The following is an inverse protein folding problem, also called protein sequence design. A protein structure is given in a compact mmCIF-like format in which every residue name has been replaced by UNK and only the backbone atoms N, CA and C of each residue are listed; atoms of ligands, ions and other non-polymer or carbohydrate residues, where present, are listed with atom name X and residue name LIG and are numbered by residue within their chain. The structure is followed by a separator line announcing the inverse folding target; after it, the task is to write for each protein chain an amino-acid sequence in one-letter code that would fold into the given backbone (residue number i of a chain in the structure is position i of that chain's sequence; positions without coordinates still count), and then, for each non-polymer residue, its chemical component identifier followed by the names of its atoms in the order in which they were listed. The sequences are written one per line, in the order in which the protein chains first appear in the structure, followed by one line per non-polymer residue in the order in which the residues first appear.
data_IF_046033476955
#
_entry.id   IF_046033476955
#
_cell.length_a   1.000
_cell.length_b   1.000
_cell.length_c   1.000
_cell.angle_alpha   90.00
_cell.angle_beta   90.00
_cell.angle_gamma   90.00
#
_symmetry.space_group_name_H-M   'P 1'
#
loop_
_entity.id
_entity.type
_entity.pdbx_description
1 polymer ?
#
# COMPACT_ATOMS: atom_id res chain seq x y z
N UNK A 1 9.51 9.41 0.70
CA UNK A 1 9.84 9.27 2.27
C UNK A 1 9.97 8.08 2.40
N UNK A 2 10.89 7.02 3.29
CA UNK A 2 11.10 5.79 3.41
C UNK A 2 10.78 5.23 5.06
N UNK A 3 9.73 5.01 5.45
CA UNK A 3 10.09 4.68 6.60
C UNK A 3 11.16 4.23 7.50
N UNK A 4 11.29 4.43 8.45
CA UNK A 4 12.91 4.31 9.02
C UNK A 4 13.47 3.26 8.95
N UNK A 5 12.20 2.18 9.72
CA UNK A 5 13.01 0.52 9.86
C UNK A 5 13.04 0.17 8.85
N UNK A 6 12.28 0.62 7.35
CA UNK A 6 12.96 -0.37 6.27
C UNK A 6 14.02 0.27 5.51
N UNK A 7 14.55 1.44 5.54
CA UNK A 7 15.49 2.58 5.29
C UNK A 7 16.80 1.94 6.04
N UNK A 8 16.66 1.58 7.02
CA UNK A 8 18.11 1.18 7.97
C UNK A 8 18.24 -0.39 7.65
N UNK A 9 16.71 -0.92 7.45
CA UNK A 9 17.23 -2.72 7.19
C UNK A 9 16.91 -3.70 5.72
N UNK A 10 17.26 -2.60 4.41
CA UNK A 10 17.01 -2.61 3.12
C UNK A 10 17.88 -1.31 2.43
N UNK A 11 18.82 -1.28 2.60
CA UNK A 11 19.74 -0.59 2.37
C UNK A 11 20.16 -0.85 0.43
N UNK A 12 20.35 -1.61 -0.02
CA UNK A 12 19.73 -2.42 -1.77
C UNK A 12 18.48 -1.48 -2.36
N UNK A 13 17.48 -1.10 -1.28
CA UNK A 13 16.61 -0.12 -1.83
C UNK A 13 16.96 1.25 -2.21
N UNK A 14 17.40 1.21 -1.24
CA UNK A 14 18.09 2.56 -1.29
C UNK A 14 19.36 2.55 -2.02
N UNK A 15 20.42 2.08 -2.66
CA UNK A 15 20.98 1.92 -3.81
C UNK A 15 20.48 1.93 -5.30
N UNK A 16 19.16 1.00 -4.81
CA UNK A 16 18.94 1.08 -6.55
C UNK A 16 18.12 2.74 -6.44
N UNK A 17 17.60 3.21 -5.62
CA UNK A 17 16.91 4.59 -6.14
C UNK A 17 17.70 5.52 -6.47
N UNK A 18 18.67 5.67 -5.65
CA UNK A 18 20.24 6.27 -6.09
C UNK A 18 20.41 6.07 -7.56
N UNK A 19 20.68 5.12 -7.98
CA UNK A 19 21.39 4.47 -9.34
C UNK A 19 19.62 5.53 -10.52
N UNK A 20 18.87 5.43 -9.82
CA UNK A 20 17.46 6.70 -10.76
C UNK A 20 17.30 7.95 -10.34
N UNK A 21 19.02 8.31 -9.80
CA UNK A 21 18.98 9.52 -8.73
C UNK A 21 17.56 9.92 -8.21
N UNK A 22 16.86 8.95 -7.60
CA UNK A 22 16.19 9.21 -6.51
C UNK A 22 16.64 9.75 -5.45
N UNK A 23 16.14 11.02 -4.74
CA UNK A 23 16.35 11.23 -2.97
C UNK A 23 15.56 10.38 -2.21
N UNK A 24 15.86 9.53 -1.51
CA UNK A 24 15.24 9.05 -0.46
C UNK A 24 15.95 9.31 1.25
N UNK A 25 14.83 10.09 1.45
CA UNK A 25 14.26 10.40 3.43
C UNK A 25 14.30 9.36 4.25
N UNK A 26 14.63 9.13 5.40
CA UNK A 26 14.22 8.38 6.12
C UNK A 26 13.01 9.14 7.05
N UNK A 27 11.82 8.53 7.30
CA UNK A 27 10.95 9.05 7.85
C UNK A 27 10.29 8.12 9.33
N UNK A 28 10.24 8.92 10.15
CA UNK A 28 9.49 10.51 10.58
C UNK A 28 11.06 11.03 10.06
N UNK A 29 11.18 12.34 9.66
CA UNK A 29 12.49 12.87 9.60
C UNK A 29 12.21 14.95 10.17
N UNK A 30 13.29 15.27 10.33
CA UNK A 30 13.21 16.87 10.67
C UNK A 30 13.04 17.95 9.40
N UNK A 31 12.88 17.40 8.28
CA UNK A 31 12.71 18.29 6.93
C UNK A 31 11.02 18.57 6.56
N UNK A 32 10.02 18.18 7.81
CA UNK A 32 8.45 18.57 7.82
C UNK A 32 8.49 18.78 8.91
N UNK A 33 7.39 19.80 9.12
CA UNK A 33 6.71 20.13 10.21
C UNK A 33 6.15 18.88 11.15
N UNK A 34 5.46 18.18 10.25
CA UNK A 34 4.81 16.77 10.99
C UNK A 34 6.17 15.84 11.27
N UNK A 35 6.94 15.75 10.43
CA UNK A 35 7.99 14.70 10.82
C UNK A 35 9.17 15.00 12.02
N UNK A 36 9.06 16.21 12.24
CA UNK A 36 9.93 16.84 13.69
C UNK A 36 8.74 16.82 15.08
N UNK A 37 7.12 17.42 15.11
CA UNK A 37 6.49 16.71 15.72
C UNK A 37 6.54 15.89 15.91
N UNK A 38 6.38 14.59 15.15
CA UNK A 38 6.53 13.08 15.91
C UNK A 38 7.84 12.73 16.56
N UNK A 39 8.68 13.40 16.06
CA UNK A 39 10.72 13.03 16.68
C UNK A 39 10.33 13.30 17.73
N UNK A 40 9.66 14.65 18.62
CA UNK A 40 9.65 15.44 19.59
C UNK A 40 8.80 14.74 20.45
N UNK A 41 7.73 14.07 20.11
CA UNK A 41 6.69 12.82 20.67
C UNK A 41 7.35 12.19 20.89
N UNK A 42 8.33 10.94 19.92
CA UNK A 42 8.76 9.44 20.23
C UNK A 42 10.23 9.88 19.17
N UNK A 43 11.25 10.08 19.77
CA UNK A 43 12.31 10.56 19.32
C UNK A 43 13.62 8.93 18.70
N UNK A 44 12.89 7.82 19.65
CA UNK A 44 13.04 6.49 19.57
C UNK A 44 12.20 5.80 18.27
N UNK A 45 11.36 6.74 17.81
CA UNK A 45 10.33 5.98 16.63
C UNK A 45 10.67 5.14 15.70
N UNK A 46 11.00 4.09 15.51
CA UNK A 46 10.96 3.76 13.99
C UNK A 46 10.34 4.03 12.84
N UNK A 47 9.91 4.60 12.97
CA UNK A 47 8.72 5.63 11.87
C UNK A 47 7.31 3.71 11.64
N UNK A 48 6.56 4.65 10.87
CA UNK A 48 5.51 4.16 10.28
C UNK A 48 5.20 4.14 8.82
N UNK A 49 4.42 3.36 7.98
CA UNK A 49 4.05 3.78 7.00
C UNK A 49 3.35 5.63 6.86
N UNK A 50 2.29 5.46 7.59
CA UNK A 50 1.44 6.80 7.86
C UNK A 50 2.53 7.75 8.65
N UNK A 51 3.42 7.67 8.98
CA UNK A 51 4.52 8.85 9.03
C UNK A 51 5.06 9.36 8.52
N UNK A 52 5.56 8.38 6.66
CA UNK A 52 6.01 8.79 5.60
C UNK A 52 5.27 9.59 4.86
N UNK A 53 3.68 9.06 4.78
CA UNK A 53 2.62 9.38 3.67
C UNK A 53 2.48 10.72 4.29
N UNK A 54 2.15 10.66 5.68
CA UNK A 54 2.08 12.47 6.35
C UNK A 54 3.28 13.62 5.86
N UNK A 55 4.43 13.07 5.73
CA UNK A 55 5.51 13.82 5.32
C UNK A 55 5.68 14.21 3.71
N UNK A 56 5.19 13.07 2.72
CA UNK A 56 4.89 13.19 1.66
C UNK A 56 3.93 14.34 1.32
N UNK A 57 2.75 13.87 2.18
CA UNK A 57 1.80 15.08 1.52
C UNK A 57 2.20 16.52 1.89
N UNK A 58 2.59 16.54 3.08
CA UNK A 58 3.51 17.87 3.47
C UNK A 58 4.03 18.52 2.66
N UNK A 59 5.23 17.99 2.04
CA UNK A 59 6.59 17.99 1.08
C UNK A 59 5.42 18.29 -0.40
N UNK A 60 4.85 17.56 -0.66
CA UNK A 60 3.99 18.05 -1.76
C UNK A 60 2.99 19.26 -1.46
N UNK A 61 2.30 19.03 -0.42
CA UNK A 61 1.56 20.74 -0.64
C UNK A 61 2.28 21.75 -0.34
N UNK A 62 3.12 22.09 0.83
CA UNK A 62 4.25 23.20 0.70
C UNK A 62 4.89 23.70 -0.40
N UNK A 63 5.09 22.64 -1.48
CA UNK A 63 5.67 22.77 -2.79
C UNK A 63 5.75 24.03 -3.62
N UNK A 64 4.57 24.49 -3.43
CA UNK A 64 4.44 25.81 -4.64
C UNK A 64 3.49 25.00 -5.93
N UNK A 65 2.96 23.94 -5.84
CA UNK A 65 2.75 23.12 -7.08
C UNK A 65 3.97 22.88 -7.96
N UNK A 66 5.13 22.67 -7.23
CA UNK A 66 6.12 21.39 -8.24
C UNK A 66 6.52 20.11 -7.94
N UNK A 67 5.97 19.99 -7.21
CA UNK A 67 6.01 18.32 -6.17
C UNK A 67 4.47 17.89 -6.82
N UNK A 68 4.87 16.68 -6.53
CA UNK A 68 3.29 15.97 -6.92
C UNK A 68 3.65 14.70 -5.40
N UNK A 69 1.89 14.13 -5.18
CA UNK A 69 2.11 13.14 -4.01
C UNK A 69 1.71 12.04 -5.65
N UNK A 70 2.48 11.18 -4.79
CA UNK A 70 2.27 9.30 -6.09
C UNK A 70 1.83 8.64 -4.91
N UNK A 71 0.61 8.00 -4.80
CA UNK A 71 0.09 7.18 -3.81
C UNK A 71 0.50 5.83 -4.48
N UNK A 72 0.66 5.00 -3.43
CA UNK A 72 0.63 3.49 -3.27
C UNK A 72 -0.40 2.40 -3.93
N UNK A 73 -0.89 2.32 -2.80
CA UNK A 73 -1.86 0.87 -3.36
C UNK A 73 -3.27 0.66 -2.77
N UNK A 74 -3.76 2.04 -2.12
CA UNK A 74 -4.56 2.45 -1.35
C UNK A 74 -6.00 2.97 -2.62
N UNK A 75 -5.79 3.37 -3.71
CA UNK A 75 -6.50 4.13 -4.93
C UNK A 75 -6.77 2.85 -6.22
N UNK A 76 -7.97 3.00 -5.87
CA UNK A 76 -9.25 2.37 -7.17
C UNK A 76 -8.09 2.03 -8.25
N UNK A 77 -7.58 3.41 -9.06
CA UNK A 77 -7.14 3.49 -9.83
C UNK A 77 -5.49 2.07 -10.00
N UNK A 78 -5.11 1.83 -8.64
CA UNK A 78 -3.50 1.15 -8.52
C UNK A 78 -4.50 -0.19 -8.61
N UNK A 79 -5.29 -0.58 -7.73
CA UNK A 79 -5.94 -1.94 -8.19
C UNK A 79 -6.81 -2.11 -9.57
N UNK A 80 -6.87 -1.51 -10.25
CA UNK A 80 -7.56 -1.92 -11.62
C UNK A 80 -6.22 -2.21 -12.48
N UNK A 81 -5.20 -1.13 -11.89
CA UNK A 81 -3.72 -1.51 -12.63
C UNK A 81 -3.28 -2.83 -12.52
N UNK A 82 -3.43 -3.11 -10.83
CA UNK A 82 -2.93 -4.64 -10.60
C UNK A 82 -3.84 -5.51 -11.09
N UNK A 83 -5.09 -5.33 -11.25
CA UNK A 83 -5.43 -6.52 -12.59
C UNK A 83 -4.99 -7.16 -12.71
N UNK A 84 -3.81 -6.86 -14.15
CA UNK A 84 -3.27 -7.61 -14.69
C UNK A 84 -2.66 -9.06 -14.36
N UNK A 85 -2.26 -8.74 -13.29
CA UNK A 85 -1.84 -9.95 -12.40
C UNK A 85 -2.51 -10.76 -12.42
N UNK A 86 -3.75 -10.76 -11.79
CA UNK A 86 -4.48 -11.75 -11.61
C UNK A 86 -5.41 -12.17 -13.29
N UNK A 87 -5.25 -11.15 -14.12
CA UNK A 87 -5.81 -11.78 -15.43
C UNK A 87 -4.59 -12.62 -16.63
N UNK A 88 -3.14 -12.32 -15.84
CA UNK A 88 -2.44 -13.01 -17.00
C UNK A 88 -1.91 -14.35 -16.28
N UNK A 89 -2.32 -14.19 -14.73
CA UNK A 89 -2.43 -15.81 -13.23
C UNK A 89 -3.42 -16.69 -14.06
N UNK A 90 -4.50 -16.20 -14.73
CA UNK A 90 -5.55 -16.68 -14.70
C UNK A 90 -5.13 -17.21 -16.64
N UNK A 91 -4.88 -16.56 -17.18
CA UNK A 91 -4.59 -17.41 -18.51
C UNK A 91 -2.94 -18.32 -18.60
N UNK A 92 -2.39 -17.83 -17.78
CA UNK A 92 -1.32 -18.68 -17.74
C UNK A 92 -1.88 -20.45 -16.89
N UNK A 93 -2.82 -20.19 -16.05
CA UNK A 93 -3.20 -21.71 -15.78
C UNK A 93 -4.08 -22.64 -16.75
N UNK A 94 -5.10 -21.45 -17.09
CA UNK A 94 -5.91 -22.06 -18.56
C UNK A 94 -4.91 -22.86 -19.43
N UNK A 95 -3.65 -21.84 -19.44
CA UNK A 95 -3.03 -22.74 -20.14
C UNK A 95 -2.59 -24.13 -20.16
N UNK A 96 -2.10 -24.16 -18.80
CA UNK A 96 -1.74 -25.69 -18.56
C UNK A 96 -2.82 -26.69 -18.24
N UNK A 97 -4.20 -26.37 -18.72
CA UNK A 97 -5.15 -26.90 -18.54
C UNK A 97 -5.82 -26.84 -16.75
N UNK A 98 -5.13 -26.02 -16.06
CA UNK A 98 -5.55 -26.01 -14.71
C UNK A 98 -5.90 -24.91 -14.42
N UNK A 99 -6.85 -24.79 -12.77
CA UNK A 99 -7.82 -23.87 -12.33
C UNK A 99 -7.30 -23.38 -10.98
N UNK A 100 -7.09 -23.16 -10.25
CA UNK A 100 -6.53 -22.98 -8.92
C UNK A 100 -8.24 -23.61 -7.79
N UNK A 101 -7.84 -24.27 -7.10
CA UNK A 101 -8.64 -24.67 -5.76
C UNK A 101 -8.59 -23.27 -4.51
N UNK A 102 -7.41 -22.92 -4.41
CA UNK A 102 -7.02 -21.68 -3.80
C UNK A 102 -6.18 -20.65 -4.58
N UNK A 103 -6.72 -19.39 -3.99
CA UNK A 103 -5.71 -18.22 -4.31
C UNK A 103 -5.38 -17.67 -2.96
N UNK A 104 -4.18 -17.34 -2.83
CA UNK A 104 -3.90 -16.94 -1.88
C UNK A 104 -2.99 -15.58 -1.85
N UNK A 105 -3.24 -14.48 -1.33
CA UNK A 105 -3.02 -13.01 -1.87
C UNK A 105 -2.33 -11.75 -0.65
N UNK A 106 -1.17 -11.26 -0.38
CA UNK A 106 -1.27 -10.36 0.26
C UNK A 106 -1.88 -9.12 0.58
N UNK A 107 -2.48 -9.13 1.90
CA UNK A 107 -2.98 -7.38 1.96
C UNK A 107 -2.64 -6.34 2.63
N UNK A 108 -1.50 -5.31 2.09
CA UNK A 108 -1.43 -4.14 3.46
C UNK A 108 -2.74 -3.08 2.73
N UNK A 109 -2.71 -2.31 1.73
CA UNK A 109 -3.21 -1.51 1.09
C UNK A 109 -4.60 -1.95 0.03
N UNK A 110 -4.83 -3.32 -0.04
CA UNK A 110 -5.76 -4.31 -0.51
C UNK A 110 -5.72 -4.13 -2.36
N UNK A 111 -4.83 -3.03 -3.02
CA UNK A 111 -4.58 -3.54 -4.37
C UNK A 111 -3.95 -4.80 -4.99
N UNK A 112 -2.77 -5.23 -4.05
CA UNK A 112 -1.88 -6.40 -4.38
C UNK A 112 -3.58 -7.49 -4.49
N UNK A 113 -3.89 -7.97 -3.44
CA UNK A 113 -4.99 -8.99 -3.53
C UNK A 113 -6.07 -8.39 -4.15
N UNK A 114 -6.56 -7.20 -4.53
CA UNK A 114 -7.81 -6.97 -5.34
C UNK A 114 -7.55 -7.27 -6.81
N UNK A 115 -6.48 -6.93 -7.18
CA UNK A 115 -5.25 -7.48 -8.27
C UNK A 115 -5.58 -8.74 -8.91
N UNK A 116 -4.99 -9.56 -7.69
CA UNK A 116 -4.64 -10.94 -8.45
C UNK A 116 -5.99 -11.61 -8.30
N UNK A 117 -7.17 -11.22 -7.11
CA UNK A 117 -8.42 -12.24 -7.31
C UNK A 117 -9.27 -11.76 -8.30
N UNK A 118 -9.06 -10.26 -9.01
CA UNK A 118 -10.19 -10.39 -9.88
C UNK A 118 -10.68 -10.83 -10.86
N UNK A 119 -10.06 -11.84 -11.27
CA UNK A 119 -10.63 -12.80 -12.68
C UNK A 119 -11.27 -14.09 -11.26
N UNK A 120 -10.55 -14.03 -10.49
CA UNK A 120 -11.30 -15.71 -10.10
C UNK A 120 -12.60 -15.24 -9.09
N UNK A 121 -12.24 -14.06 -8.68
CA UNK A 121 -13.66 -13.23 -8.09
C UNK A 121 -14.68 -13.40 -8.65
N UNK A 122 -14.72 -13.15 -10.16
CA UNK A 122 -15.66 -12.89 -11.21
C UNK A 122 -16.60 -14.34 -11.38
N UNK A 123 -15.36 -15.17 -11.76
CA UNK A 123 -15.86 -16.55 -11.92
C UNK A 123 -16.54 -16.83 -11.05
N UNK A 124 -16.17 -17.13 -9.62
CA UNK A 124 -16.85 -17.21 -8.23
C UNK A 124 -18.64 -16.40 -8.26
N UNK A 125 -18.40 -15.33 -8.50
CA UNK A 125 -19.72 -14.45 -8.33
C UNK A 125 -21.00 -14.71 -10.00
N UNK A 126 -19.92 -15.25 -10.87
CA UNK A 126 -20.90 -15.61 -11.90
C UNK A 126 -21.26 -17.37 -11.87
N UNK A 127 -20.96 -18.19 -10.71
CA UNK A 127 -21.20 -19.33 -10.40
C UNK A 127 -20.25 -20.60 -11.64
N UNK A 128 -19.00 -19.45 -12.17
CA UNK A 128 -18.55 -20.62 -13.03
C UNK A 128 -17.46 -21.67 -12.64
N UNK A 129 -16.58 -20.97 -11.28
CA UNK A 129 -15.71 -21.91 -10.45
C UNK A 129 -15.80 -21.28 -9.12
N UNK A 130 -15.69 -22.12 -7.67
CA UNK A 130 -15.82 -21.59 -6.80
C UNK A 130 -14.38 -21.85 -5.93
N UNK A 131 -12.95 -21.15 -6.59
CA UNK A 131 -11.64 -21.14 -5.91
C UNK A 131 -12.15 -20.81 -4.44
N UNK A 132 -11.36 -20.88 -3.25
CA UNK A 132 -10.71 -20.21 -1.83
C UNK A 132 -10.05 -19.23 -2.03
N UNK A 133 -10.62 -17.83 -1.62
CA UNK A 133 -9.73 -16.92 -1.57
C UNK A 133 -9.18 -16.43 -0.09
N UNK A 134 -8.07 -16.46 -0.18
CA UNK A 134 -7.35 -16.14 1.29
C UNK A 134 -6.51 -15.36 1.12
N UNK A 135 -6.80 -14.31 1.99
CA UNK A 135 -5.86 -12.92 2.29
C UNK A 135 -5.44 -12.93 3.42
N UNK A 136 -4.12 -12.54 3.07
CA UNK A 136 -3.00 -12.67 4.19
C UNK A 136 -2.57 -11.34 4.59
N UNK A 137 -2.57 -10.97 6.22
CA UNK A 137 -2.37 -9.45 6.53
C UNK A 137 -1.38 -9.25 7.71
N UNK A 138 -0.52 -8.65 7.85
CA UNK A 138 0.21 -8.74 8.93
C UNK A 138 -0.37 -8.67 10.19
N UNK A 139 0.19 -9.08 11.80
CA UNK A 139 -0.44 -9.38 12.38
C UNK A 139 -0.54 -8.20 13.12
N UNK A 140 0.60 -6.92 12.80
CA UNK A 140 0.76 -5.80 13.46
C UNK A 140 -0.46 -4.96 12.98
N UNK A 141 -0.71 -4.90 11.76
CA UNK A 141 -1.95 -4.46 11.31
C UNK A 141 -3.02 -5.18 10.38
N UNK A 142 -3.66 -5.20 11.23
CA UNK A 142 -4.77 -6.52 11.10
C UNK A 142 -6.33 -5.65 10.71
N UNK A 143 -5.96 -5.34 9.67
CA UNK A 143 -6.80 -4.17 8.90
C UNK A 143 -8.62 -4.94 8.64
N UNK A 144 -8.39 -6.37 8.32
CA UNK A 144 -9.94 -7.12 7.93
C UNK A 144 -10.06 -7.78 9.11
N UNK A 145 -9.42 -8.22 9.65
CA UNK A 145 -9.53 -9.17 11.06
C UNK A 145 -10.01 -8.52 11.94
N UNK A 146 -9.45 -7.12 12.21
CA UNK A 146 -9.93 -6.35 13.46
C UNK A 146 -9.97 -4.80 13.30
N UNK A 147 -9.77 -4.47 11.90
CA UNK A 147 -10.39 -2.57 11.69
C UNK A 147 -12.20 -2.81 11.57
N UNK A 148 -12.21 -1.69 11.51
CA UNK A 148 -13.99 -1.08 11.44
C UNK A 148 -13.65 -0.46 10.50
N UNK A 149 -14.92 -1.32 9.57
CA UNK A 149 -15.47 -0.40 8.57
C UNK A 149 -15.94 1.10 8.66
N UNK A 150 -15.32 1.66 8.43
CA UNK A 150 -15.21 3.51 8.84
C UNK A 150 -14.58 3.94 7.58
N UNK A 151 -14.59 5.27 7.67
CA UNK A 151 -14.07 6.17 6.87
C UNK A 151 -12.83 6.86 8.06
N UNK A 152 -11.69 6.45 8.21
CA UNK A 152 -10.06 6.78 8.49
C UNK A 152 -9.38 7.39 7.91
N UNK A 153 -8.20 8.45 8.54
CA UNK A 153 -6.74 8.42 7.71
C UNK A 153 -6.29 7.24 7.41
N UNK A 154 -5.56 7.86 6.38
CA UNK A 154 -4.19 6.63 6.21
C UNK A 154 -3.18 6.80 6.42
N UNK A 155 -2.61 7.98 6.98
CA UNK A 155 -1.32 9.18 7.65
C UNK A 155 -1.65 9.05 9.05
N UNK A 156 -0.30 8.93 9.61
CA UNK A 156 -0.55 9.06 11.18
C UNK A 156 -0.61 10.95 11.71
N UNK A 157 -0.36 11.64 10.98
CA UNK A 157 -0.67 13.53 11.30
C UNK A 157 -1.24 14.02 10.42
N UNK A 158 -2.83 12.86 9.90
CA UNK A 158 -4.17 13.34 9.40
C UNK A 158 -3.88 14.42 8.47
N UNK A 159 -3.20 14.53 7.84
CA UNK A 159 -3.36 15.39 6.81
C UNK A 159 -3.54 15.08 5.12
N UNK A 160 -3.90 13.70 5.14
CA UNK A 160 -4.84 13.07 3.62
C UNK A 160 -6.17 13.46 3.83
N UNK A 161 -6.65 13.78 2.76
CA UNK A 161 -8.39 13.92 2.78
C UNK A 161 -8.99 12.24 2.99
N UNK A 162 -9.93 12.80 3.57
CA UNK A 162 -11.22 11.74 3.72
C UNK A 162 -11.89 11.21 2.27
N UNK A 163 -11.42 10.11 1.72
CA UNK A 163 -11.70 10.17 0.11
C UNK A 163 -12.70 8.14 0.23
N UNK A 164 -13.96 8.66 -1.11
CA UNK A 164 -13.99 7.07 -0.59
C UNK A 164 -13.58 6.44 -1.55
N UNK A 165 -12.86 4.95 -1.61
CA UNK A 165 -12.09 4.27 -1.73
C UNK A 165 -12.91 2.70 -1.86
N UNK A 166 -12.63 1.61 -2.92
CA UNK A 166 -12.77 0.21 -2.30
C UNK A 166 -11.70 -0.49 -2.38
N UNK A 167 -10.53 0.32 -2.16
CA UNK A 167 -9.25 -0.63 -1.20
C UNK A 167 -9.71 -0.43 0.15
N UNK A 168 -8.70 -1.33 0.68
CA UNK A 168 -8.35 -1.23 2.15
C UNK A 168 -8.09 -0.15 2.54
N UNK A 169 -7.95 0.77 3.49
CA UNK A 169 -7.38 1.78 3.60
C UNK A 169 -5.87 1.20 4.67
N UNK A 170 -4.45 1.66 5.00
CA UNK A 170 -3.60 1.79 5.93
C UNK A 170 -4.09 2.03 7.04
#
# INVERSE_FOLDING_TARGET
YMVKCSYEQKPFRKAVMGVFDAQVTASPSPTTDIGRKILAETPDTTGSLGCAISEAVEAALNSGGTKRYVLGSVLNQVLLHQSIIGLESKIAMEQLGEYPDVVVGCAGGGSNLGGLIAPFMADKLRGVKNPRIVAVEPASCPSFTRGKYAYDFCDTGKVTPLARMYTLGC
#
